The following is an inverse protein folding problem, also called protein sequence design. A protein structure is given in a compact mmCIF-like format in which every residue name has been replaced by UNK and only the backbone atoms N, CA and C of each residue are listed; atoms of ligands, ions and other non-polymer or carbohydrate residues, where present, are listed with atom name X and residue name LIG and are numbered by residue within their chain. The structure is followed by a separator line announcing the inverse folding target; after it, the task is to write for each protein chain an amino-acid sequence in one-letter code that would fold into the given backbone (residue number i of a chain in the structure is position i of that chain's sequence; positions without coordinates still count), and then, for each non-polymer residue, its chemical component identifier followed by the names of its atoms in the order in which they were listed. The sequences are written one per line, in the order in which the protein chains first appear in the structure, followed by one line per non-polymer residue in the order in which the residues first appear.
data_IF_242015584486
#
_entry.id   IF_242015584486
#
_cell.length_a   1.000
_cell.length_b   1.000
_cell.length_c   1.000
_cell.angle_alpha   90.00
_cell.angle_beta   90.00
_cell.angle_gamma   90.00
#
_symmetry.space_group_name_H-M   'P 1'
#
loop_
_entity.id
_entity.type
_entity.pdbx_description
1 polymer ?
#
# COMPACT_ATOMS: atom_id res chain seq x y z
N UNK A 1 -2.76 -28.33 2.17
CA UNK A 1 -2.85 -27.23 1.76
C UNK A 1 -1.35 -26.54 1.49
N UNK A 2 -0.80 -26.68 0.66
CA UNK A 2 1.22 -26.09 0.56
C UNK A 2 0.67 -24.79 1.22
N UNK A 3 1.77 -25.04 2.67
CA UNK A 3 2.08 -23.69 3.29
C UNK A 3 2.74 -22.71 1.98
N UNK A 4 2.07 -22.05 2.56
CA UNK A 4 2.30 -20.38 1.75
C UNK A 4 3.56 -19.81 2.06
N UNK A 5 4.44 -19.10 1.13
CA UNK A 5 6.21 -18.80 1.27
C UNK A 5 5.90 -17.23 0.42
N UNK A 6 6.99 -16.64 1.15
CA UNK A 6 7.47 -15.16 0.78
C UNK A 6 7.49 -15.39 -0.74
N UNK A 7 8.03 -16.09 -1.17
CA UNK A 7 8.56 -16.23 -2.84
C UNK A 7 7.03 -16.28 -3.71
N UNK A 8 6.33 -17.38 -3.01
CA UNK A 8 4.99 -17.71 -3.90
C UNK A 8 3.97 -16.28 -4.07
N UNK A 9 3.69 -15.32 -2.78
CA UNK A 9 3.20 -13.87 -2.60
C UNK A 9 4.06 -13.20 -3.72
N UNK A 10 5.26 -13.17 -3.73
CA UNK A 10 6.21 -12.07 -4.42
C UNK A 10 6.08 -12.74 -6.01
N UNK A 11 5.92 -13.77 -6.36
CA UNK A 11 5.93 -14.50 -7.67
C UNK A 11 4.49 -14.22 -8.16
N UNK A 12 3.51 -14.21 -7.38
CA UNK A 12 1.85 -13.86 -7.64
C UNK A 12 1.73 -12.58 -7.75
N UNK A 13 2.27 -11.54 -7.44
CA UNK A 13 2.39 -10.43 -7.50
C UNK A 13 2.99 -9.88 -8.98
N UNK A 14 4.11 -10.30 -8.95
CA UNK A 14 5.44 -10.27 -9.61
C UNK A 14 4.31 -10.36 -10.93
N UNK A 15 3.81 -11.53 -11.32
CA UNK A 15 3.07 -12.00 -12.89
C UNK A 15 2.12 -10.91 -12.76
N UNK A 16 1.63 -10.33 -12.04
CA UNK A 16 -0.04 -10.24 -11.98
C UNK A 16 0.58 -8.54 -13.19
N UNK A 17 1.59 -7.69 -12.60
CA UNK A 17 1.97 -6.82 -13.45
C UNK A 17 1.38 -5.31 -13.07
N UNK A 18 2.01 -4.45 -13.32
CA UNK A 18 1.73 -3.26 -13.42
C UNK A 18 0.99 -2.49 -13.70
N UNK A 19 -0.10 -2.97 -14.37
CA UNK A 19 -0.90 -2.85 -15.00
C UNK A 19 -2.59 -3.46 -13.93
N UNK A 20 -2.27 -3.74 -13.41
CA UNK A 20 -3.07 -4.47 -12.48
C UNK A 20 -2.88 -4.38 -11.42
N UNK A 21 -1.72 -3.82 -11.17
CA UNK A 21 -1.81 -3.42 -9.27
C UNK A 21 -2.25 -2.22 -8.75
N UNK A 22 -2.63 -1.18 -9.59
CA UNK A 22 -3.09 -0.21 -9.71
C UNK A 22 -4.65 -0.32 -9.69
N UNK A 23 -4.77 -0.90 -11.38
CA UNK A 23 -6.21 -0.79 -11.59
C UNK A 23 -7.30 -1.62 -10.88
N UNK A 24 -8.41 -0.86 -10.87
CA UNK A 24 -9.52 -1.42 -10.17
C UNK A 24 -10.02 -2.53 -11.28
N UNK A 25 -9.75 -4.19 -11.12
CA UNK A 25 -10.10 -5.38 -11.71
C UNK A 25 -10.91 -6.18 -10.69
N UNK A 26 -12.02 -6.69 -10.81
CA UNK A 26 -12.56 -7.79 -9.97
C UNK A 26 -12.03 -9.05 -10.45
N UNK A 27 -11.53 -9.47 -11.95
CA UNK A 27 -11.40 -10.58 -11.15
C UNK A 27 -9.36 -10.87 -10.84
N UNK A 28 -8.64 -9.52 -10.73
CA UNK A 28 -7.69 -9.81 -10.33
C UNK A 28 -7.70 -9.82 -8.60
N UNK A 29 -8.63 -8.79 -8.33
CA UNK A 29 -9.54 -8.63 -6.81
C UNK A 29 -9.79 -10.09 -5.98
N UNK A 30 -11.15 -10.85 -6.74
CA UNK A 30 -11.31 -12.20 -6.41
C UNK A 30 -9.55 -12.84 -6.45
N UNK A 31 -8.90 -12.87 -7.68
CA UNK A 31 -7.37 -13.71 -7.46
C UNK A 31 -7.14 -13.80 -6.28
N UNK A 32 -6.73 -12.16 -5.66
CA UNK A 32 -6.06 -12.18 -4.97
C UNK A 32 -6.46 -12.41 -3.39
N UNK A 33 -8.30 -12.33 -3.80
CA UNK A 33 -8.54 -12.82 -2.41
C UNK A 33 -9.14 -14.30 -2.21
N UNK A 34 -8.64 -15.30 -3.53
CA UNK A 34 -8.72 -16.81 -3.20
C UNK A 34 -7.42 -17.36 -2.59
N UNK A 35 -6.35 -16.35 -3.05
CA UNK A 35 -4.96 -16.90 -3.34
C UNK A 35 -4.39 -16.55 -1.76
N UNK A 36 -4.99 -15.23 -1.14
CA UNK A 36 -4.26 -14.30 -0.15
C UNK A 36 -4.62 -14.08 0.70
N UNK A 37 -5.81 -13.80 1.03
CA UNK A 37 -6.57 -13.52 1.97
C UNK A 37 -6.27 -14.35 3.49
N UNK A 38 -5.87 -15.91 3.55
CA UNK A 38 -5.97 -16.35 4.43
C UNK A 38 -4.38 -16.06 5.11
N UNK A 39 -3.68 -15.81 4.10
CA UNK A 39 -2.19 -15.31 4.40
C UNK A 39 -2.02 -13.22 4.67
N UNK A 40 -2.87 -13.10 4.41
CA UNK A 40 -2.94 -11.21 5.07
C UNK A 40 -3.74 -11.49 6.34
N UNK A 41 -4.99 -12.31 6.45
CA UNK A 41 -4.80 -12.58 8.16
C UNK A 41 -3.80 -13.40 8.89
N UNK A 42 -3.80 -14.40 8.85
CA UNK A 42 -1.94 -14.44 9.27
C UNK A 42 -1.15 -13.80 10.05
N UNK A 43 -0.51 -13.00 8.73
CA UNK A 43 0.18 -11.73 8.89
C UNK A 43 -0.49 -10.44 10.03
N UNK A 44 -1.46 -10.50 9.74
CA UNK A 44 -2.06 -9.57 10.51
C UNK A 44 -2.49 -10.00 11.82
N UNK A 45 -2.43 -11.05 12.22
CA UNK A 45 -1.91 -11.98 13.74
C UNK A 45 -0.67 -11.71 14.07
N UNK A 46 0.03 -11.39 13.51
CA UNK A 46 1.80 -11.69 14.09
C UNK A 46 2.30 -13.28 13.87
N UNK A 47 1.31 -14.02 13.17
CA UNK A 47 1.89 -15.65 13.02
C UNK A 47 3.04 -15.34 11.82
N UNK A 48 3.37 -14.68 10.68
CA UNK A 48 4.70 -14.51 10.17
C UNK A 48 5.71 -13.22 10.36
N UNK A 49 5.74 -12.99 11.51
CA UNK A 49 6.74 -11.68 12.31
C UNK A 49 8.50 -12.62 11.83
N UNK A 50 8.25 -13.72 11.73
CA UNK A 50 10.02 -14.50 11.25
C UNK A 50 9.97 -14.47 9.91
N UNK A 51 8.91 -13.94 9.15
CA UNK A 51 9.38 -13.71 7.12
C UNK A 51 10.25 -11.98 7.64
N UNK A 52 10.17 -11.32 8.66
CA UNK A 52 11.25 -9.86 8.51
C UNK A 52 12.99 -10.35 9.03
N UNK A 53 13.09 -11.63 8.14
CA UNK A 53 14.57 -11.90 8.38
C UNK A 53 15.16 -11.58 6.90
N UNK A 54 14.48 -11.43 5.66
CA UNK A 54 15.11 -11.36 4.62
C UNK A 54 14.44 -9.77 3.72
N UNK A 55 15.21 -9.71 2.90
CA UNK A 55 14.14 -8.45 2.03
C UNK A 55 12.97 -9.08 1.14
N UNK A 56 12.98 -10.20 0.76
CA UNK A 56 11.73 -11.19 0.04
C UNK A 56 10.82 -11.41 1.31
N UNK A 57 10.79 -11.64 2.58
CA UNK A 57 10.04 -11.88 3.75
C UNK A 57 9.44 -10.41 3.89
N UNK A 58 10.46 -9.52 3.89
CA UNK A 58 9.65 -8.25 4.10
C UNK A 58 8.70 -7.80 2.82
N UNK A 59 9.13 -7.93 1.88
CA UNK A 59 8.15 -7.61 0.45
C UNK A 59 6.99 -8.20 0.54
N UNK A 60 6.71 -9.66 0.92
CA UNK A 60 5.87 -10.62 1.08
C UNK A 60 4.81 -10.07 2.35
N UNK A 61 5.65 -9.71 3.58
CA UNK A 61 4.51 -8.98 4.68
C UNK A 61 4.00 -7.97 3.85
N UNK A 62 4.82 -6.88 3.24
CA UNK A 62 3.96 -5.68 3.08
C UNK A 62 3.12 -5.35 1.54
N UNK A 63 3.15 -6.30 0.99
CA UNK A 63 2.25 -7.15 -0.40
C UNK A 63 0.80 -7.17 0.46
N UNK A 64 0.88 -8.13 1.88
CA UNK A 64 -0.54 -8.80 2.44
C UNK A 64 -1.05 -7.77 3.29
N UNK A 65 0.03 -7.04 3.59
CA UNK A 65 -0.58 -5.84 4.56
C UNK A 65 -1.47 -4.23 3.84
N UNK A 66 0.13 -3.87 2.86
CA UNK A 66 -0.69 -2.85 2.26
C UNK A 66 -1.46 -3.08 0.78
N UNK A 67 -1.03 -3.75 -0.02
CA UNK A 67 -1.44 -3.89 -1.18
C UNK A 67 -3.10 -4.55 -0.93
N UNK A 68 -2.87 -6.26 -0.18
CA UNK A 68 -4.04 -7.46 -0.20
C UNK A 68 -5.33 -6.49 -0.21
N UNK A 69 -5.25 -6.22 1.23
CA UNK A 69 -5.95 -5.19 1.71
C UNK A 69 -7.04 -4.06 1.05
N UNK A 70 -6.43 -3.50 -0.06
CA UNK A 70 -6.81 -2.61 -0.93
C UNK A 70 -7.67 -3.11 -2.31
N UNK A 71 -7.59 -4.75 -2.80
CA UNK A 71 -7.85 -5.16 -3.52
C UNK A 71 -9.27 -5.79 -2.85
N UNK A 72 -9.10 -6.88 -1.82
CA UNK A 72 -9.92 -7.59 -1.08
C UNK A 72 -11.37 -6.75 -0.51
N UNK A 73 -10.81 -5.66 -0.27
CA UNK A 73 -11.51 -4.72 1.13
C UNK A 73 -11.91 -3.38 0.55
N UNK A 74 -11.95 -3.34 -0.71
CA UNK A 74 -12.66 -2.02 -1.49
C UNK A 74 -13.90 -1.62 -0.71
N UNK A 75 -13.92 -0.14 -0.91
CA UNK A 75 -15.15 0.87 -0.35
C UNK A 75 -15.24 0.43 0.74
N UNK A 76 -14.16 0.05 1.71
CA UNK A 76 -14.67 -0.53 3.37
C UNK A 76 -13.42 -0.33 4.04
N UNK A 77 -13.64 0.17 5.65
CA UNK A 77 -12.55 0.66 6.55
C UNK A 77 -11.70 -0.76 6.76
N UNK A 78 -11.76 -2.00 5.82
CA UNK A 78 -10.69 -2.79 6.43
C UNK A 78 -9.88 -2.55 5.51
N UNK A 79 -9.94 -2.07 4.44
CA UNK A 79 -9.00 -1.58 3.46
C UNK A 79 -7.62 -0.58 3.58
N UNK A 80 -7.98 -0.31 5.12
CA UNK A 80 -6.97 0.40 5.14
C UNK A 80 -6.52 0.04 6.91
N UNK A 81 -7.46 -1.21 7.40
CA UNK A 81 -7.16 -1.46 8.68
C UNK A 81 -5.73 -1.99 9.32
N UNK A 82 -4.71 -2.18 8.45
CA UNK A 82 -3.79 -2.79 8.97
C UNK A 82 -2.60 -1.72 7.77
N UNK A 83 -2.93 -0.66 7.59
CA UNK A 83 -2.01 0.31 7.18
C UNK A 83 -1.26 0.98 8.29
N UNK A 84 -1.20 0.90 9.78
CA UNK A 84 -0.30 0.90 10.55
C UNK A 84 1.11 -0.23 10.87
N UNK A 85 0.34 -1.19 10.74
CA UNK A 85 0.82 -2.30 10.69
C UNK A 85 2.25 -2.15 9.40
N UNK A 86 1.42 -2.18 8.25
CA UNK A 86 2.75 -2.06 7.14
C UNK A 86 3.54 -1.18 7.36
N UNK A 87 3.12 -0.08 8.22
CA UNK A 87 4.18 1.42 8.12
C UNK A 87 5.40 0.47 8.73
N UNK A 88 4.96 0.22 10.17
CA UNK A 88 5.83 -1.20 11.12
C UNK A 88 7.14 -1.46 10.35
N UNK A 89 6.39 -2.51 9.55
CA UNK A 89 7.33 -3.44 8.96
C UNK A 89 8.41 -2.66 7.51
N UNK A 90 7.82 -1.62 6.94
CA UNK A 90 8.46 -0.76 6.16
C UNK A 90 9.78 -0.21 6.76
N UNK A 91 9.64 0.69 8.48
CA UNK A 91 10.68 1.08 8.53
C UNK A 91 11.58 0.24 8.82
N UNK A 92 11.17 -1.29 9.59
CA UNK A 92 12.51 -2.27 9.67
C UNK A 92 12.99 -2.71 8.44
N UNK A 93 12.12 -2.60 7.44
CA UNK A 93 12.69 -3.02 6.33
C UNK A 93 13.62 -1.63 5.68
N UNK A 94 13.48 -1.08 5.70
CA UNK A 94 14.07 0.33 5.20
C UNK A 94 15.44 0.40 6.37
N UNK A 95 15.49 0.38 7.19
CA UNK A 95 16.34 0.54 8.06
C UNK A 95 17.54 -1.14 8.09
N UNK A 96 16.67 -2.44 7.57
CA UNK A 96 17.76 -3.31 7.14
C UNK A 96 18.27 -2.95 5.78
N UNK A 97 17.56 -2.16 5.37
CA UNK A 97 18.29 -1.68 3.42
C UNK A 97 17.67 -3.10 2.65
N UNK A 98 16.69 -3.77 3.16
CA UNK A 98 16.02 -4.44 2.59
C UNK A 98 15.41 -4.16 1.02
N UNK A 99 14.54 -2.95 1.34
CA UNK A 99 14.51 -2.16 0.09
C UNK A 99 15.64 -2.05 -1.39
N UNK A 100 16.58 -2.28 -1.04
CA UNK A 100 17.71 -1.48 -1.80
C UNK A 100 18.17 -3.05 -2.49
N UNK A 101 17.90 -4.03 -1.99
CA UNK A 101 17.62 -5.48 -2.28
C UNK A 101 17.09 -5.88 -3.31
N UNK A 102 16.13 -5.46 -3.64
CA UNK A 102 14.83 -5.66 -4.61
C UNK A 102 15.51 -4.80 -5.86
N UNK A 103 14.53 -5.19 -6.69
CA UNK A 103 14.69 -4.37 -8.22
C UNK A 103 13.80 -3.09 -8.13
N UNK A 104 13.70 -2.14 -8.58
CA UNK A 104 13.16 -0.73 -8.27
C UNK A 104 12.05 -0.66 -9.06
N UNK A 105 11.11 -2.14 -9.86
CA UNK A 105 9.57 -2.00 -9.45
C UNK A 105 8.91 -2.66 -8.57
N UNK A 106 9.67 -3.70 -7.50
CA UNK A 106 9.19 -4.16 -6.25
C UNK A 106 9.57 -2.93 -5.57
N UNK A 107 10.71 -2.39 -5.39
CA UNK A 107 11.53 -1.52 -4.27
C UNK A 107 10.04 -0.60 -3.49
N UNK A 108 9.35 0.11 -5.00
CA UNK A 108 8.07 0.66 -4.55
C UNK A 108 7.45 0.29 -3.36
N UNK A 109 7.13 -1.13 -3.37
CA UNK A 109 6.33 -1.30 -2.20
C UNK A 109 6.74 -1.35 -0.85
N UNK A 110 7.59 -1.30 -0.88
CA UNK A 110 8.39 -1.08 0.63
C UNK A 110 8.20 0.63 1.01
N UNK A 111 7.68 1.63 -0.13
CA UNK A 111 7.26 3.01 0.40
C UNK A 111 5.88 3.23 -0.09
N UNK A 112 5.27 2.55 -0.42
CA UNK A 112 3.77 2.71 -0.72
C UNK A 112 3.12 2.94 1.08
N UNK A 113 3.36 2.24 2.00
CA UNK A 113 2.87 2.25 3.03
C UNK A 113 2.69 3.76 3.67
N UNK A 114 4.10 4.35 3.30
CA UNK A 114 4.34 5.97 3.89
C UNK A 114 3.23 6.70 2.82
N UNK A 115 3.41 6.78 1.75
CA UNK A 115 2.01 7.50 0.64
C UNK A 115 0.43 7.43 1.10
N UNK A 116 0.32 6.12 1.97
CA UNK A 116 -1.06 5.15 2.46
C UNK A 116 -1.09 5.98 3.65
N UNK A 117 -0.33 6.68 4.68
CA UNK A 117 -0.65 6.74 5.96
C UNK A 117 -1.65 8.43 5.84
N UNK A 118 -1.86 9.11 6.63
CA UNK A 118 -2.87 10.04 6.97
C UNK A 118 -1.80 10.60 8.24
N UNK A 119 -0.63 10.90 7.57
CA UNK A 119 0.68 11.66 8.31
C UNK A 119 1.01 12.20 7.54
N UNK A 120 1.91 13.55 8.03
CA UNK A 120 2.72 14.50 7.11
C UNK A 120 4.19 14.65 7.16
N UNK A 121 4.46 13.56 8.23
CA UNK A 121 5.64 13.64 7.92
C UNK A 121 6.21 11.96 7.44
N UNK A 122 5.49 11.23 7.46
CA UNK A 122 5.66 10.07 6.76
C UNK A 122 5.42 10.43 5.18
N UNK A 123 4.23 11.39 4.84
CA UNK A 123 3.87 11.43 3.40
C UNK A 123 5.74 12.21 2.74
N UNK A 124 5.91 13.19 3.58
CA UNK A 124 7.55 13.81 3.32
C UNK A 124 8.56 12.47 2.80
N UNK A 125 8.62 11.38 3.86
CA UNK A 125 9.81 10.64 4.06
C UNK A 125 9.53 9.91 2.57
N UNK A 126 7.93 9.63 1.99
CA UNK A 126 7.53 8.91 1.37
C UNK A 126 7.90 9.58 -0.25
N UNK A 127 7.89 10.82 -0.76
CA UNK A 127 8.30 11.77 -1.34
C UNK A 127 9.53 11.83 -1.71
N UNK A 128 11.05 11.87 -0.71
CA UNK A 128 12.41 11.84 -0.42
C UNK A 128 12.75 10.51 -1.09
N UNK A 129 12.04 9.25 -0.46
CA UNK A 129 11.87 7.71 -0.83
C UNK A 129 11.75 7.46 -2.79
N UNK A 130 10.44 8.22 -2.92
CA UNK A 130 10.53 7.78 -4.20
C UNK A 130 10.90 8.67 -5.67
N UNK A 131 11.38 10.33 -4.59
CA UNK A 131 12.35 10.80 -5.41
C UNK A 131 13.68 10.06 -5.48
N UNK A 132 14.11 9.38 -5.10
CA UNK A 132 15.52 8.72 -4.80
C UNK A 132 15.18 7.26 -5.73
N UNK A 133 14.18 7.12 -5.92
CA UNK A 133 13.99 5.78 -6.69
C UNK A 133 14.28 6.15 -8.06
N UNK A 134 13.44 7.09 -8.26
CA UNK A 134 14.13 7.76 -9.75
C UNK A 134 12.57 7.08 -11.21
N UNK A 135 11.63 6.96 -10.98
CA UNK A 135 10.38 6.23 -10.94
C UNK A 135 8.91 7.63 -11.18
N UNK A 136 9.67 8.62 -12.36
CA UNK A 136 8.85 10.00 -12.44
C UNK A 136 7.15 9.77 -11.97
N UNK A 137 6.94 8.77 -12.71
CA UNK A 137 5.46 8.47 -12.55
C UNK A 137 5.22 8.10 -10.90
N UNK A 138 5.69 7.69 -10.25
CA UNK A 138 5.98 7.33 -8.98
C UNK A 138 5.78 8.27 -8.15
N UNK A 139 7.29 9.30 -8.21
CA UNK A 139 7.21 10.27 -7.57
C UNK A 139 6.15 11.31 -7.80
N UNK A 140 5.21 11.83 -8.91
CA UNK A 140 4.65 12.36 -9.18
C UNK A 140 3.20 12.05 -8.45
N UNK A 141 2.63 10.65 -8.03
CA UNK A 141 1.42 10.31 -7.13
C UNK A 141 2.01 10.53 -5.51
N UNK A 142 3.42 10.03 -5.28
CA UNK A 142 3.96 10.27 -3.90
C UNK A 142 3.33 12.14 -3.74
N UNK A 143 3.78 12.81 -4.49
CA UNK A 143 3.88 14.21 -4.04
C UNK A 143 2.39 14.78 -4.03
N UNK A 144 1.20 14.02 -4.97
CA UNK A 144 0.32 14.38 -5.03
C UNK A 144 -0.68 13.82 -4.10
N UNK A 145 -0.52 12.73 -3.40
CA UNK A 145 -0.65 12.19 -1.69
C UNK A 145 -0.36 13.11 -0.42
N UNK A 146 1.24 13.64 -0.99
CA UNK A 146 1.49 14.71 0.32
C UNK A 146 0.32 15.77 0.21
N UNK A 147 0.32 16.36 -1.18
CA UNK A 147 -0.82 17.58 -1.08
C UNK A 147 -1.77 17.44 -0.88
N UNK A 148 -2.85 16.22 -1.01
CA UNK A 148 -3.97 15.97 -0.01
C UNK A 148 -3.56 16.53 1.42
N UNK A 149 -2.53 15.42 2.09
CA UNK A 149 -2.46 15.43 3.11
C UNK A 149 -1.92 17.12 3.97
N UNK A 150 -1.21 17.75 3.19
CA UNK A 150 -0.91 18.82 3.56
C UNK A 150 -1.98 19.77 3.59
N UNK A 151 -3.03 19.44 2.75
CA UNK A 151 -3.89 20.55 2.71
C UNK A 151 -5.24 20.28 3.61
N UNK A 152 -5.29 19.11 3.81
CA UNK A 152 -6.65 18.51 4.55
C UNK A 152 -6.15 17.41 5.82
N UNK A 153 -5.48 17.04 6.31
CA UNK A 153 -4.90 16.85 7.28
C UNK A 153 -5.19 14.99 7.21
N UNK A 154 -5.30 13.79 5.74
CA UNK A 154 -5.94 13.24 5.45
C UNK A 154 -6.65 12.83 4.05
N UNK A 155 -7.02 11.83 3.84
CA UNK A 155 -7.62 11.76 2.32
C UNK A 155 -9.29 11.78 2.59
N UNK A 156 -10.08 12.64 1.87
CA UNK A 156 -11.53 12.65 1.69
C UNK A 156 -12.12 11.38 0.96
N UNK A 157 -11.30 10.99 -0.04
CA UNK A 157 -11.88 9.52 -0.33
C UNK A 157 -11.73 9.05 0.29
N UNK A 158 -11.55 8.72 1.90
CA UNK A 158 -11.64 7.45 2.55
C UNK A 158 -12.72 8.21 3.33
N UNK A 159 -13.46 9.47 3.41
CA UNK A 159 -15.01 9.35 4.50
C UNK A 159 -16.03 8.67 4.95
N UNK A 160 -16.33 7.86 3.41
CA UNK A 160 -17.10 7.04 3.30
C UNK A 160 -17.40 6.27 4.16
N UNK A 161 -15.96 5.14 3.67
CA UNK A 161 -15.46 3.69 4.68
C UNK A 161 -15.29 4.38 5.95
N UNK A 162 -14.28 5.12 6.15
CA UNK A 162 -14.39 5.59 7.36
C UNK A 162 -15.60 6.07 8.28
N UNK A 163 -16.64 6.30 7.99
CA UNK A 163 -17.62 7.05 8.67
C UNK A 163 -17.48 7.96 8.97
N UNK A 164 -16.99 8.96 8.21
CA UNK A 164 -15.98 10.06 8.32
C UNK A 164 -17.14 11.34 8.51
N UNK A 165 -17.67 12.71 8.36
CA UNK A 165 -18.21 13.80 7.76
C UNK A 165 -16.86 14.19 6.71
N UNK A 166 -17.60 14.66 5.80
CA UNK A 166 -16.86 15.22 4.61
C UNK A 166 -17.33 17.06 4.83
N UNK A 167 -16.35 17.35 4.79
CA UNK A 167 -16.42 19.32 4.55
C UNK A 167 -17.13 19.36 3.20
N UNK A 168 -17.15 20.71 3.88
CA UNK A 168 -17.53 21.70 1.90
C UNK A 168 -16.27 21.57 1.27
N UNK A 169 -15.25 22.10 1.30
CA UNK A 169 -13.68 21.83 0.87
C UNK A 169 -13.61 20.69 0.62
N UNK A 170 -13.62 19.73 1.67
CA UNK A 170 -13.48 18.34 1.47
C UNK A 170 -14.30 17.61 -0.40
N UNK A 171 -15.59 18.03 -0.30
CA UNK A 171 -16.53 17.58 -0.95
C UNK A 171 -16.27 18.26 -2.67
N UNK A 172 -15.93 19.61 -2.23
CA UNK A 172 -15.80 20.63 -3.31
C UNK A 172 -14.41 19.98 -3.95
N UNK A 173 -13.47 19.67 -3.36
CA UNK A 173 -12.13 18.62 -4.03
C UNK A 173 -12.92 17.30 -4.96
N UNK A 174 -13.23 16.55 -3.66
CA UNK A 174 -13.79 15.18 -4.76
C UNK A 174 -14.19 15.32 -5.86
N UNK A 175 -15.17 16.49 -6.27
CA UNK A 175 -15.33 17.21 -7.59
C UNK A 175 -14.62 16.68 -8.37
N UNK A 176 -13.99 17.73 -8.19
CA UNK A 176 -13.00 18.14 -9.53
C UNK A 176 -11.91 17.46 -9.84
N UNK A 177 -11.92 15.87 -8.67
CA UNK A 177 -10.68 14.98 -8.94
C UNK A 177 -11.61 13.97 -9.77
N UNK A 178 -12.90 13.71 -9.73
CA UNK A 178 -13.74 12.59 -10.31
C UNK A 178 -13.84 13.32 -11.78
N UNK A 179 -13.49 14.41 -11.73
CA UNK A 179 -14.10 14.83 -13.19
C UNK A 179 -12.22 15.12 -13.99
N UNK A 180 -11.47 14.34 -13.40
CA UNK A 180 -9.86 14.50 -14.12
C UNK A 180 -9.14 12.83 -13.83
N UNK A 181 -10.04 11.78 -13.99
CA UNK A 181 -9.92 10.59 -13.71
C UNK A 181 -10.25 9.63 -15.29
#
# INVERSE_FOLDING_TARGET
MSEITPQAIVDFWRSAGRERWFAVNESFDANVRQHLLDAHHAVARGEYAVWMGDAEGALALLLLLDQVPRNVFRGSAHAYATDGLACHYADQALADGFDRQMDATLRMFFYLPYTHAEDAALQRQAVELFSALGDAQALKWAVMHEDVIQRFGRFPHRNAALGRKTTQEEGDFLQVDAGTG
#
